data_IF_153731039819
#
_entry.id   IF_153731039819
#
_cell.length_a   1.000
_cell.length_b   1.000
_cell.length_c   1.000
_cell.angle_alpha   90.00
_cell.angle_beta   90.00
_cell.angle_gamma   90.00
#
_symmetry.space_group_name_H-M   'P 1'
#
loop_
_entity.id
_entity.type
_entity.pdbx_description
1 polymer ?
#
# COMPACT_ATOMS: atom_id res chain seq x y z
N UNK A 1 13.98 8.20 17.85
CA UNK A 1 13.72 8.15 16.74
C UNK A 1 12.26 7.68 16.60
N UNK A 2 11.24 8.54 16.91
CA UNK A 2 9.69 7.98 16.33
C UNK A 2 9.64 7.65 14.70
N UNK A 3 9.16 6.74 14.03
CA UNK A 3 9.13 6.86 12.62
C UNK A 3 7.57 6.93 12.29
N UNK A 4 7.44 8.28 11.63
CA UNK A 4 5.94 8.93 11.60
C UNK A 4 5.28 8.63 10.10
N UNK A 5 6.15 7.62 8.81
CA UNK A 5 4.93 7.37 8.21
C UNK A 5 5.49 5.79 7.94
N UNK A 6 4.65 5.39 7.60
CA UNK A 6 5.52 3.59 6.73
C UNK A 6 4.63 3.73 4.97
N UNK A 7 6.14 3.07 4.40
CA UNK A 7 5.46 2.79 2.99
C UNK A 7 5.40 0.92 3.31
N UNK A 8 4.11 0.42 3.14
CA UNK A 8 4.08 -0.85 2.70
C UNK A 8 3.48 -1.56 1.72
N UNK A 9 4.89 -2.35 1.07
CA UNK A 9 4.12 -2.92 -0.04
C UNK A 9 3.62 -4.37 -0.01
N UNK A 10 2.87 -4.96 -0.89
CA UNK A 10 2.02 -6.09 -0.72
C UNK A 10 1.68 -6.57 -2.08
N UNK A 11 1.44 -7.75 -1.68
CA UNK A 11 1.58 -8.97 -2.85
C UNK A 11 2.55 -9.90 -2.96
N UNK A 12 2.24 -11.23 -4.17
CA UNK A 12 3.45 -12.12 -4.55
C UNK A 12 4.19 -11.95 -5.49
N UNK A 13 5.52 -11.71 -4.97
CA UNK A 13 6.52 -11.35 -6.10
C UNK A 13 6.75 -12.83 -6.75
N UNK A 14 5.72 -13.80 -6.52
CA UNK A 14 6.10 -14.92 -7.46
C UNK A 14 4.81 -15.17 -8.24
N UNK A 15 4.20 -14.44 -8.32
CA UNK A 15 2.24 -14.41 -9.05
C UNK A 15 2.78 -13.03 -10.14
N UNK A 16 2.57 -13.18 -11.19
CA UNK A 16 3.03 -11.66 -12.34
C UNK A 16 2.07 -11.14 -12.31
N UNK A 17 1.04 -11.44 -11.92
CA UNK A 17 -0.36 -10.38 -12.28
C UNK A 17 -0.19 -9.36 -10.76
N UNK A 18 0.54 -10.46 -9.46
CA UNK A 18 0.57 -9.62 -8.12
C UNK A 18 1.78 -9.18 -7.27
N UNK A 19 2.64 -8.88 -8.33
CA UNK A 19 4.09 -9.18 -8.37
C UNK A 19 4.38 -7.80 -8.23
N UNK A 20 3.70 -6.98 -8.35
CA UNK A 20 3.87 -5.02 -8.33
C UNK A 20 4.72 -4.54 -7.20
N UNK A 21 3.71 -5.29 -5.90
CA UNK A 21 4.49 -4.54 -5.29
C UNK A 21 5.87 -5.15 -4.26
N UNK A 22 6.21 -6.20 -4.61
CA UNK A 22 7.30 -7.12 -4.41
C UNK A 22 8.55 -6.04 -5.41
N UNK A 23 8.16 -5.75 -6.62
CA UNK A 23 9.23 -5.14 -7.07
C UNK A 23 9.07 -3.27 -6.92
N UNK A 24 8.72 -2.76 -6.56
CA UNK A 24 8.28 -1.49 -5.96
C UNK A 24 8.96 -1.28 -4.51
N UNK A 25 8.81 -2.71 -3.78
CA UNK A 25 9.63 -2.81 -2.33
C UNK A 25 11.56 -2.68 -3.00
N UNK A 26 11.79 -3.31 -4.05
CA UNK A 26 13.20 -4.17 -4.26
C UNK A 26 13.45 -2.50 -4.72
N UNK A 27 12.73 -1.89 -5.34
CA UNK A 27 13.49 -0.35 -6.19
C UNK A 27 13.38 0.37 -4.90
N UNK A 28 12.27 0.59 -3.78
CA UNK A 28 12.20 1.62 -2.89
C UNK A 28 14.19 1.36 -2.09
N UNK A 29 13.94 -0.15 -1.87
CA UNK A 29 15.11 -0.67 -0.72
C UNK A 29 16.78 -0.23 -1.51
N UNK A 30 16.43 0.71 -2.96
CA UNK A 30 17.53 1.14 -4.04
C UNK A 30 17.71 2.87 -3.07
N UNK A 31 16.72 3.22 -2.87
CA UNK A 31 16.44 4.38 -2.90
C UNK A 31 16.93 5.21 -1.42
N UNK A 32 17.38 6.12 -1.47
CA UNK A 32 17.70 6.63 0.13
C UNK A 32 16.53 7.16 0.51
N UNK A 33 16.15 6.60 1.89
CA UNK A 33 14.61 6.81 2.54
C UNK A 33 15.38 7.90 3.52
N UNK A 34 14.24 8.60 4.06
CA UNK A 34 14.69 9.52 5.17
C UNK A 34 14.00 8.90 6.39
N UNK A 35 15.14 8.97 7.57
CA UNK A 35 15.01 8.18 8.77
C UNK A 35 13.36 8.21 9.54
N UNK A 36 12.55 8.93 8.96
CA UNK A 36 11.21 9.19 9.96
C UNK A 36 10.25 7.72 8.81
N UNK A 37 10.88 8.16 7.44
CA UNK A 37 10.13 6.50 6.41
C UNK A 37 10.13 5.49 7.00
N UNK A 38 9.93 4.70 6.87
CA UNK A 38 9.93 2.78 7.48
C UNK A 38 9.11 2.45 6.52
N UNK A 39 10.43 0.95 5.14
CA UNK A 39 9.75 0.84 4.21
C UNK A 39 9.81 -0.67 5.06
N UNK A 40 8.89 -1.48 4.53
CA UNK A 40 8.12 -2.65 4.96
C UNK A 40 7.56 -3.82 4.41
N UNK A 41 7.64 -4.98 4.16
CA UNK A 41 7.68 -5.48 2.99
C UNK A 41 6.39 -6.66 3.86
N UNK A 42 5.30 -6.18 3.42
CA UNK A 42 3.73 -6.70 3.45
C UNK A 42 3.26 -7.83 3.15
N UNK A 43 3.92 -8.62 2.19
CA UNK A 43 3.71 -9.85 1.58
C UNK A 43 1.85 -10.45 1.57
N UNK A 44 2.05 -11.07 1.64
CA UNK A 44 0.53 -11.20 1.99
C UNK A 44 -0.11 -11.65 3.63
N UNK A 45 0.34 -10.84 3.88
CA UNK A 45 0.18 -10.44 5.44
C UNK A 45 -1.39 -10.66 6.10
N UNK A 46 -2.02 -10.07 4.84
CA UNK A 46 -3.66 -9.65 5.58
C UNK A 46 -3.77 -8.89 6.72
N UNK A 47 -4.54 -9.36 7.46
CA UNK A 47 -4.92 -8.90 8.83
C UNK A 47 -3.67 -9.13 9.37
N UNK A 48 -2.86 -9.69 9.42
CA UNK A 48 -1.45 -9.36 10.13
C UNK A 48 -0.93 -7.76 9.83
N UNK A 49 -1.50 -7.32 9.02
CA UNK A 49 -0.74 -5.63 8.83
C UNK A 49 -1.65 -4.77 10.05
N UNK A 50 -2.84 -5.35 10.33
CA UNK A 50 -3.13 -3.54 11.59
C UNK A 50 -2.48 -3.53 12.46
N UNK A 51 -1.41 -4.95 13.03
CA UNK A 51 -0.43 -3.71 14.03
C UNK A 51 0.40 -2.98 14.03
N UNK A 52 0.65 -2.84 12.31
CA UNK A 52 1.11 -1.60 11.42
C UNK A 52 0.48 -0.60 11.30
N UNK A 53 -0.97 -0.44 11.60
CA UNK A 53 -1.78 0.11 11.16
C UNK A 53 -1.65 1.59 12.67
N UNK A 54 -0.94 0.73 13.52
CA UNK A 54 -1.36 1.43 14.52
C UNK A 54 -0.31 2.64 15.52
N UNK A 55 -0.27 3.53 15.57
CA UNK A 55 0.73 4.88 16.30
C UNK A 55 1.69 5.30 15.44
N UNK A 56 0.99 5.37 14.24
CA UNK A 56 1.09 6.09 12.89
C UNK A 56 0.95 7.36 12.40
N UNK A 57 1.38 8.57 11.93
CA UNK A 57 0.68 9.21 11.71
C UNK A 57 0.04 9.13 9.51
N UNK A 58 0.87 8.30 9.03
CA UNK A 58 1.04 8.17 7.50
C UNK A 58 1.49 6.81 7.18
N UNK A 59 0.01 5.95 6.39
CA UNK A 59 0.77 4.80 5.71
C UNK A 59 0.49 5.14 3.91
N UNK A 60 1.12 4.80 3.60
CA UNK A 60 1.28 4.51 2.05
C UNK A 60 1.68 2.66 1.86
N UNK A 61 0.56 2.15 1.32
CA UNK A 61 0.50 0.99 0.83
C UNK A 61 0.88 0.80 -0.80
N UNK A 62 1.53 0.15 -1.52
CA UNK A 62 1.72 -0.38 -2.61
C UNK A 62 1.53 -1.35 -3.02
N UNK A 63 0.34 -1.75 -4.11
CA UNK A 63 0.15 -3.22 -4.54
C UNK A 63 0.09 -2.72 -6.32
N UNK A 64 -0.20 -4.09 -6.32
CA UNK A 64 -1.36 -4.56 -7.55
C UNK A 64 -2.67 -4.40 -7.65
N UNK A 65 -2.81 -3.30 -8.65
CA UNK A 65 -3.96 -3.23 -8.68
C UNK A 65 -5.13 -3.58 -10.05
N UNK A 66 -6.58 -3.79 -10.26
CA UNK A 66 -7.20 -3.43 -11.59
C UNK A 66 -8.39 -2.95 -11.60
N UNK A 67 -9.20 -2.59 -12.90
CA UNK A 67 -9.98 -1.76 -13.01
C UNK A 67 -9.75 -0.43 -12.83
N UNK A 68 -8.89 0.08 -12.99
CA UNK A 68 -8.58 1.55 -12.54
C UNK A 68 -8.08 2.23 -13.84
N UNK A 69 -7.47 2.00 -13.95
CA UNK A 69 -6.81 2.30 -15.54
C UNK A 69 -6.67 1.45 -16.49
N UNK A 70 -5.55 2.64 -17.30
CA UNK A 70 -4.80 1.57 -18.73
C UNK A 70 -4.23 0.20 -18.02
N UNK A 71 -3.24 -0.58 -18.55
CA UNK A 71 -2.45 -1.60 -18.33
C UNK A 71 -1.52 -0.94 -18.72
N UNK A 72 0.04 -1.11 -17.03
CA UNK A 72 1.15 -0.42 -16.84
C UNK A 72 0.47 0.90 -15.79
N UNK A 73 -0.15 1.52 -16.18
CA UNK A 73 -0.65 2.83 -15.41
C UNK A 73 -0.10 2.65 -13.71
N UNK A 74 0.37 4.13 -13.72
CA UNK A 74 0.52 4.22 -12.18
C UNK A 74 -0.29 5.32 -11.34
N UNK A 75 -1.51 4.75 -10.44
CA UNK A 75 -2.78 5.40 -9.86
C UNK A 75 -2.32 5.98 -8.41
N UNK A 76 -3.12 6.42 -7.44
CA UNK A 76 -2.94 7.10 -6.15
C UNK A 76 -4.61 6.46 -5.85
N UNK A 77 -5.14 5.99 -4.95
CA UNK A 77 -6.46 5.49 -4.30
C UNK A 77 -6.13 6.18 -3.04
N UNK A 78 -7.09 6.81 -2.59
CA UNK A 78 -7.33 7.44 -0.98
C UNK A 78 -7.74 6.41 -0.24
N UNK A 79 -7.75 6.49 1.11
CA UNK A 79 -8.40 5.49 2.07
C UNK A 79 -9.91 5.11 1.82
N UNK A 80 -10.71 5.78 1.42
CA UNK A 80 -12.28 5.80 1.46
C UNK A 80 -12.62 5.06 0.02
N UNK A 81 -11.63 5.01 -1.26
CA UNK A 81 -11.39 4.67 -2.58
C UNK A 81 -11.54 2.98 -2.28
N UNK A 82 -10.63 2.59 -1.60
CA UNK A 82 -9.76 1.90 -1.53
C UNK A 82 -10.85 0.59 -0.35
N UNK A 83 -11.60 1.04 0.53
CA UNK A 83 -12.27 1.00 1.65
C UNK A 83 -13.27 0.02 0.89
N UNK A 84 -13.96 1.07 -0.32
CA UNK A 84 -15.11 0.76 -0.90
C UNK A 84 -14.76 0.33 -2.66
N UNK A 85 -13.70 -0.19 -2.91
CA UNK A 85 -13.07 -1.04 -3.90
C UNK A 85 -13.77 -2.46 -4.21
N UNK A 86 -14.40 -2.99 -3.82
CA UNK A 86 -15.16 -4.00 -3.45
C UNK A 86 -16.93 -3.42 -2.44
N UNK A 87 -18.08 -3.45 -3.75
CA UNK A 87 -18.84 -3.14 -3.15
C UNK A 87 -19.39 -3.79 -2.15
N UNK A 88 -20.70 -3.73 -1.21
CA UNK A 88 -20.81 -4.29 0.19
C UNK A 88 -21.16 -5.83 0.54
N UNK A 89 -21.07 -6.08 -0.80
CA UNK A 89 -21.00 -7.54 -0.56
C UNK A 89 -19.68 -8.83 -0.36
N UNK A 90 -19.20 -7.92 -0.35
CA UNK A 90 -17.39 -8.67 -0.15
C UNK A 90 -16.72 -8.35 0.87
N UNK A 91 -17.09 -8.23 2.01
CA UNK A 91 -15.66 -7.78 3.19
C UNK A 91 -15.93 -9.12 3.81
N UNK A 92 -15.71 -9.89 2.97
CA UNK A 92 -14.89 -11.84 3.26
C UNK A 92 -13.27 -10.86 4.24
N UNK A 93 -12.72 -11.83 4.53
CA UNK A 93 -11.37 -12.54 4.79
C UNK A 93 -10.62 -12.48 3.21
N UNK A 94 -11.46 -12.86 2.35
CA UNK A 94 -10.20 -12.96 1.27
C UNK A 94 -11.00 -11.51 0.21
N UNK A 95 -10.79 -10.52 0.57
CA UNK A 95 -11.10 -9.16 0.11
C UNK A 95 -9.79 -8.24 0.30
N UNK A 96 -8.69 -8.52 0.82
CA UNK A 96 -7.50 -7.68 0.68
C UNK A 96 -7.57 -6.85 1.73
N UNK A 97 -6.52 -5.65 1.01
CA UNK A 97 -6.64 -4.30 1.99
C UNK A 97 -7.27 -3.53 2.16
N UNK A 98 -9.11 -3.92 1.38
CA UNK A 98 -10.25 -3.28 1.60
C UNK A 98 -10.54 -3.89 2.91
N UNK A 99 -10.44 -5.12 3.29
CA UNK A 99 -11.32 -6.16 4.15
C UNK A 99 -10.27 -5.13 5.58
N UNK A 100 -9.05 -5.55 5.55
CA UNK A 100 -8.24 -4.85 6.60
C UNK A 100 -8.54 -3.60 6.82
N UNK A 101 -8.67 -2.30 6.12
CA UNK A 101 -8.91 -0.83 6.70
C UNK A 101 -10.47 -1.11 6.99
N UNK A 102 -11.23 -1.77 6.40
CA UNK A 102 -12.67 -2.35 7.31
C UNK A 102 -12.54 -2.58 8.49
N UNK A 103 -11.94 -3.34 8.99
CA UNK A 103 -11.80 -3.86 10.07
C UNK A 103 -10.68 -3.21 11.46
N UNK A 104 -9.71 -2.43 10.60
CA UNK A 104 -8.77 -1.89 11.60
C UNK A 104 -9.68 -0.89 12.66
N UNK A 105 -10.38 0.07 12.58
CA UNK A 105 -11.10 0.78 13.43
C UNK A 105 -11.56 0.21 14.33
N UNK A 106 -11.86 -1.04 14.53
CA UNK A 106 -13.13 -1.90 15.62
C UNK A 106 -11.42 -2.66 15.99
N UNK A 107 -10.28 -2.66 15.94
CA UNK A 107 -9.55 -3.67 16.66
C UNK A 107 -8.20 -3.35 16.85
N UNK A 108 -7.61 -1.96 16.15
CA UNK A 108 -6.01 -1.34 16.40
C UNK A 108 -6.49 -0.54 17.42
N UNK A 109 -5.97 -0.54 18.46
CA UNK A 109 -5.90 0.70 19.49
C UNK A 109 -5.02 1.79 19.19
N UNK A 110 -6.03 2.79 19.90
CA UNK A 110 -4.78 4.39 19.82
C UNK A 110 -5.40 5.27 18.18
N UNK A 111 -5.34 6.36 18.22
CA UNK A 111 -5.64 6.98 16.93
C UNK A 111 -5.20 6.52 15.74
N UNK A 112 -6.35 6.31 14.76
CA UNK A 112 -6.02 6.22 13.24
C UNK A 112 -5.17 7.39 12.60
N UNK A 113 -4.23 6.52 11.46
CA UNK A 113 -2.90 7.18 10.86
C UNK A 113 -3.98 8.45 10.07
N UNK A 114 -3.33 9.61 10.17
CA UNK A 114 -4.07 10.57 9.09
C UNK A 114 -4.38 10.79 7.96
N UNK A 115 -3.23 9.66 7.34
CA UNK A 115 -2.84 9.61 5.87
C UNK A 115 -3.52 7.91 5.67
N UNK A 116 -3.89 7.52 4.88
CA UNK A 116 -4.29 6.36 4.01
C UNK A 116 -4.09 6.99 2.61
N UNK A 117 -3.30 5.85 2.11
CA UNK A 117 -2.89 6.00 0.15
C UNK A 117 -2.87 4.69 -0.14
N UNK A 118 -3.17 3.97 -1.30
CA UNK A 118 -2.85 3.63 -1.98
C UNK A 118 -1.91 3.49 -3.07
N UNK A 119 -0.86 3.47 -3.75
CA UNK A 119 -0.27 3.49 -5.54
C UNK A 119 -0.21 2.31 -5.75
N UNK A 120 -1.46 2.08 -6.41
CA UNK A 120 -1.25 0.85 -7.65
C UNK A 120 -0.36 1.19 -8.79
N UNK A 121 -0.48 -0.03 -9.18
CA UNK A 121 0.03 -0.43 -10.03
C UNK A 121 -0.99 -1.51 -11.35
N UNK A 122 -1.44 -0.40 -12.58
CA UNK A 122 -2.66 -1.32 -13.11
C UNK A 122 -1.80 -2.53 -14.08
N UNK A 123 -2.47 -3.93 -13.31
CA UNK A 123 -2.20 -5.16 -13.94
C UNK A 123 -0.37 -5.76 -14.23
N UNK A 124 0.20 -5.16 -14.93
CA UNK A 124 1.28 -5.91 -15.42
C UNK A 124 2.02 -4.77 -15.57
N UNK A 125 3.22 -4.41 -15.17
CA UNK A 125 4.59 -3.92 -14.60
C UNK A 125 5.71 -4.04 -15.36
N UNK A 126 6.50 -2.61 -15.51
CA UNK A 126 7.62 -2.65 -15.96
C UNK A 126 8.82 -2.06 -15.73
N UNK A 127 9.85 -1.97 -15.43
CA UNK A 127 11.17 -0.55 -15.24
C UNK A 127 10.25 0.43 -14.63
N UNK A 128 10.09 1.15 -16.03
CA UNK A 128 9.31 2.50 -16.11
C UNK A 128 8.13 2.53 -14.59
N UNK A 129 7.40 1.66 -14.63
CA UNK A 129 6.29 2.08 -14.15
C UNK A 129 6.26 1.35 -12.70
N UNK A 130 7.40 0.51 -12.47
CA UNK A 130 7.93 0.56 -11.02
C UNK A 130 8.79 1.44 -10.56
N UNK A 131 9.57 2.40 -11.45
CA UNK A 131 10.05 3.64 -10.91
C UNK A 131 9.67 4.89 -10.72
N UNK A 132 8.05 4.57 -11.18
CA UNK A 132 7.56 5.77 -11.16
C UNK A 132 6.52 5.31 -9.99
N UNK A 133 5.91 4.43 -9.30
CA UNK A 133 5.31 4.36 -8.24
C UNK A 133 6.45 4.73 -6.88
N UNK A 134 7.22 3.51 -7.44
CA UNK A 134 8.50 4.28 -6.04
C UNK A 134 8.75 5.63 -5.61
N UNK A 135 8.88 6.47 -6.66
CA UNK A 135 9.41 7.88 -6.34
C UNK A 135 7.32 8.27 -5.89
N UNK A 136 6.41 7.96 -6.49
CA UNK A 136 5.54 8.32 -6.07
C UNK A 136 5.16 8.05 -4.26
N UNK A 137 5.28 6.61 -4.04
CA UNK A 137 4.91 6.15 -3.20
C UNK A 137 5.90 7.14 -1.69
N UNK A 138 7.18 7.41 -2.31
CA UNK A 138 7.97 8.16 -1.27
C UNK A 138 7.67 9.87 -1.42
N UNK A 139 7.62 10.80 -2.52
CA UNK A 139 6.65 11.92 -2.46
C UNK A 139 5.11 12.09 -1.57
N UNK A 140 4.39 10.60 -1.54
CA UNK A 140 3.17 10.84 -0.65
C UNK A 140 3.59 11.00 0.52
N UNK A 141 4.87 9.91 0.65
CA UNK A 141 5.13 9.20 2.82
C UNK A 141 5.81 10.77 2.81
N UNK A 142 6.65 11.22 2.24
CA UNK A 142 6.97 12.99 2.83
C UNK A 142 6.29 14.11 2.69
N UNK A 143 4.85 14.12 1.96
CA UNK A 143 3.84 14.89 2.02
C UNK A 143 3.56 15.79 0.81
N UNK A 144 4.37 15.13 -0.23
CA UNK A 144 4.77 16.02 -0.97
C UNK A 144 3.38 15.93 -2.16
#
# INVERSE_FOLDING_TARGET
MICETRIICIGNGYIASDSAGSAVYQELQQMQLPPEIQLIDGGLAGLNLLPLLENIKRIIFVDNVSGYDEEGAVIVLDEQEVRTAFGNEQYGHDAGLPYVLNVAPRVCEGPPPDIIKLVGIEGTHNEDSIRAAAVLSLKLARGE
#
